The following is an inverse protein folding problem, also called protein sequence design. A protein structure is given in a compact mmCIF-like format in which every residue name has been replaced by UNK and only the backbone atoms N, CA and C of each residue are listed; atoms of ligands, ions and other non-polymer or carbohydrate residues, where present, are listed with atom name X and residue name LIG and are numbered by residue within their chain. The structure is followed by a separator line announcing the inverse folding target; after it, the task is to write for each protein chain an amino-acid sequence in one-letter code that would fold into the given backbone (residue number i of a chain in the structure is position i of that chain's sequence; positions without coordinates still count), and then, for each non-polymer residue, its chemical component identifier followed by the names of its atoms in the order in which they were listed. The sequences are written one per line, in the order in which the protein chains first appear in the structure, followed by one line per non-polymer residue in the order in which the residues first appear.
data_IF_337993023510
#
_entry.id   IF_337993023510
#
_cell.length_a   1.000
_cell.length_b   1.000
_cell.length_c   1.000
_cell.angle_alpha   90.00
_cell.angle_beta   90.00
_cell.angle_gamma   90.00
#
_symmetry.space_group_name_H-M   'P 1'
#
loop_
_entity.id
_entity.type
_entity.pdbx_description
1 polymer ?
#
# COMPACT_ATOMS: atom_id res chain seq x y z
N UNK A 1 -46.78 -53.50 -16.60
CA UNK A 1 -46.78 -51.73 -15.90
C UNK A 1 -45.68 -51.10 -14.87
N UNK A 2 -45.17 -50.95 -14.97
CA UNK A 2 -43.37 -49.64 -14.17
C UNK A 2 -42.44 -50.19 -14.75
N UNK A 3 -42.36 -49.65 -15.60
CA UNK A 3 -40.09 -49.43 -15.89
C UNK A 3 -39.75 -48.74 -14.85
N UNK A 4 -38.52 -49.09 -13.94
CA UNK A 4 -38.03 -48.56 -13.03
C UNK A 4 -36.99 -47.76 -14.02
N UNK A 5 -36.85 -46.16 -14.64
CA UNK A 5 -36.44 -45.55 -15.04
C UNK A 5 -35.09 -45.13 -13.94
N UNK A 6 -33.76 -45.58 -14.28
CA UNK A 6 -32.83 -45.76 -13.11
C UNK A 6 -32.71 -43.94 -13.71
N UNK A 7 -32.40 -43.23 -13.34
CA UNK A 7 -31.88 -41.94 -13.25
C UNK A 7 -30.41 -42.21 -13.00
N UNK A 8 -29.40 -41.46 -13.60
CA UNK A 8 -28.59 -41.76 -13.09
C UNK A 8 -28.06 -39.97 -12.61
N UNK A 9 -27.93 -40.04 -11.57
CA UNK A 9 -27.51 -38.84 -10.69
C UNK A 9 -25.98 -38.56 -11.51
N UNK A 10 -26.08 -37.48 -11.65
CA UNK A 10 -24.82 -36.56 -12.61
C UNK A 10 -24.28 -35.96 -11.59
N UNK A 11 -23.61 -37.04 -10.70
CA UNK A 11 -21.84 -36.55 -10.39
C UNK A 11 -21.41 -35.38 -10.79
N UNK A 12 -22.15 -34.22 -10.67
CA UNK A 12 -21.14 -32.75 -11.37
C UNK A 12 -20.12 -32.81 -9.99
N UNK A 13 -19.17 -33.50 -10.32
CA UNK A 13 -17.69 -33.14 -9.76
C UNK A 13 -17.38 -31.87 -9.93
N UNK A 14 -17.26 -31.00 -8.55
CA UNK A 14 -17.01 -30.05 -8.70
C UNK A 14 -15.86 -29.57 -8.66
N UNK A 15 -14.60 -30.07 -10.26
CA UNK A 15 -13.25 -30.19 -10.11
C UNK A 15 -13.43 -28.30 -9.81
N UNK A 16 -13.01 -27.72 -8.39
CA UNK A 16 -12.77 -26.31 -8.26
C UNK A 16 -11.07 -26.82 -8.24
N UNK A 17 -11.21 -26.43 -9.90
CA UNK A 17 -9.47 -26.36 -10.47
C UNK A 17 -9.07 -24.72 -9.06
N UNK A 18 -7.98 -25.24 -8.44
CA UNK A 18 -7.14 -24.52 -8.21
C UNK A 18 -6.17 -23.33 -8.87
N UNK A 19 -7.19 -22.48 -9.31
CA UNK A 19 -6.74 -21.75 -10.66
C UNK A 19 -5.43 -20.44 -9.59
N UNK A 20 -4.26 -20.69 -10.11
CA UNK A 20 -3.11 -20.00 -9.76
C UNK A 20 -3.40 -18.39 -9.80
N UNK A 21 -3.22 -17.71 -8.63
CA UNK A 21 -3.75 -16.33 -8.92
C UNK A 21 -2.17 -15.89 -8.65
N UNK A 22 -1.96 -14.66 -9.35
CA UNK A 22 -0.76 -13.97 -9.00
C UNK A 22 -1.34 -12.47 -8.77
N UNK A 23 -0.15 -12.45 -7.42
CA UNK A 23 -0.24 -11.33 -7.01
C UNK A 23 0.89 -10.20 -6.96
N UNK A 24 1.09 -8.86 -7.14
CA UNK A 24 1.89 -8.01 -7.57
C UNK A 24 2.29 -7.19 -5.79
N UNK A 25 3.37 -7.36 -5.35
CA UNK A 25 3.42 -6.65 -4.23
C UNK A 25 4.58 -5.48 -4.37
N UNK A 26 3.77 -4.47 -4.31
CA UNK A 26 4.62 -3.26 -4.56
C UNK A 26 4.78 -2.78 -2.99
N UNK A 27 5.70 -2.55 -2.80
CA UNK A 27 6.40 -1.85 -1.18
C UNK A 27 7.01 -0.64 -1.08
N UNK A 28 7.30 0.27 -0.27
CA UNK A 28 7.93 1.29 0.00
C UNK A 28 8.44 1.40 1.42
N UNK A 29 9.12 1.66 1.89
CA UNK A 29 10.38 2.07 3.34
C UNK A 29 10.85 3.20 2.99
N UNK A 30 11.42 3.94 4.39
CA UNK A 30 12.33 4.71 4.48
C UNK A 30 11.81 6.01 3.74
N UNK A 31 10.89 6.78 2.97
CA UNK A 31 9.84 7.09 2.55
C UNK A 31 10.57 8.76 3.00
N UNK A 32 10.41 8.89 4.75
CA UNK A 32 10.97 10.05 5.39
C UNK A 32 10.35 11.38 4.52
N UNK A 33 9.59 11.52 4.64
CA UNK A 33 8.64 12.68 4.22
C UNK A 33 9.10 13.28 3.05
N UNK A 34 9.60 12.28 1.87
CA UNK A 34 10.00 12.64 0.61
C UNK A 34 8.27 12.84 -0.33
N UNK A 35 8.03 14.25 -0.18
CA UNK A 35 6.77 14.22 -0.71
C UNK A 35 7.17 14.56 -2.28
N UNK A 36 8.16 15.45 -2.37
CA UNK A 36 8.28 15.94 -4.02
C UNK A 36 9.89 15.24 -4.74
N UNK A 37 10.33 15.05 -5.60
CA UNK A 37 11.26 14.74 -6.00
C UNK A 37 12.50 14.98 -5.32
N UNK A 38 13.27 14.54 -5.62
CA UNK A 38 14.79 14.73 -4.74
C UNK A 38 15.21 16.13 -5.84
N UNK A 39 15.66 16.72 -5.31
CA UNK A 39 16.37 18.01 -6.26
C UNK A 39 17.27 17.76 -6.98
N UNK A 40 17.47 18.35 -8.05
CA UNK A 40 18.93 18.04 -9.34
C UNK A 40 20.13 18.38 -8.98
N UNK A 41 19.70 19.01 -7.97
CA UNK A 41 21.21 19.61 -6.99
C UNK A 41 21.78 18.39 -6.20
N UNK A 42 21.07 16.86 -6.32
CA UNK A 42 21.05 15.82 -4.82
C UNK A 42 22.31 15.27 -6.02
N UNK A 43 23.63 14.54 -5.02
CA UNK A 43 24.80 14.18 -5.29
C UNK A 43 24.31 12.71 -5.57
N UNK A 44 23.23 11.79 -5.59
CA UNK A 44 23.29 10.64 -5.40
C UNK A 44 21.85 10.80 -6.40
N UNK A 45 21.12 11.21 -6.00
CA UNK A 45 19.52 10.31 -6.52
C UNK A 45 18.72 11.98 -6.97
N UNK A 46 19.48 12.90 -8.03
CA UNK A 46 18.96 13.94 -8.31
C UNK A 46 17.92 13.43 -9.73
N UNK A 47 16.94 14.26 -9.12
CA UNK A 47 15.31 14.59 -9.36
C UNK A 47 14.53 12.87 -9.56
N UNK A 48 14.94 12.16 -8.47
CA UNK A 48 14.19 10.38 -8.48
C UNK A 48 13.52 10.52 -7.45
N UNK A 49 12.21 10.15 -7.30
CA UNK A 49 11.24 9.73 -6.44
C UNK A 49 9.97 10.60 -6.66
N UNK A 50 9.12 11.27 -5.77
CA UNK A 50 8.58 12.20 -4.97
C UNK A 50 6.98 11.17 -5.18
N UNK A 51 6.12 11.44 -4.56
CA UNK A 51 4.42 11.28 -4.30
C UNK A 51 3.93 11.14 -5.79
N UNK A 52 4.20 11.78 -6.28
CA UNK A 52 3.47 11.62 -7.75
C UNK A 52 3.98 10.48 -8.75
N UNK A 53 4.90 10.69 -8.87
CA UNK A 53 5.48 9.49 -9.66
C UNK A 53 5.25 8.20 -8.66
N UNK A 54 5.19 7.95 -7.83
CA UNK A 54 5.04 6.51 -7.24
C UNK A 54 3.47 6.54 -7.72
N UNK A 55 2.80 7.57 -7.49
CA UNK A 55 1.28 7.43 -7.77
C UNK A 55 0.97 7.07 -9.03
N UNK A 56 1.53 7.72 -9.62
CA UNK A 56 1.47 7.11 -10.96
C UNK A 56 1.95 5.77 -11.92
N UNK A 57 2.75 5.76 -10.98
CA UNK A 57 3.78 4.40 -10.85
C UNK A 57 2.37 3.22 -10.53
N UNK A 58 2.10 3.30 -9.35
CA UNK A 58 0.89 2.91 -8.75
C UNK A 58 -0.06 2.44 -9.27
N UNK A 59 -1.13 3.16 -9.98
CA UNK A 59 -2.26 3.48 -11.13
C UNK A 59 -1.58 2.63 -12.11
N UNK A 60 -0.35 2.64 -12.71
CA UNK A 60 -0.05 1.74 -13.67
C UNK A 60 -0.24 0.19 -13.12
N UNK A 61 0.51 -0.12 -12.34
CA UNK A 61 0.30 -1.68 -11.61
C UNK A 61 -0.55 -2.25 -12.06
N UNK A 62 -1.61 -1.43 -11.36
CA UNK A 62 -3.15 -1.77 -10.87
C UNK A 62 -4.10 -1.71 -11.83
N UNK A 63 -3.46 -1.25 -13.02
CA UNK A 63 -4.12 -1.46 -14.43
C UNK A 63 -3.89 -2.90 -15.22
N UNK A 64 -2.27 -2.46 -14.83
CA UNK A 64 -1.67 -4.08 -14.99
C UNK A 64 -2.10 -5.82 -14.75
N UNK A 65 -2.41 -5.28 -13.59
CA UNK A 65 -2.72 -6.74 -12.89
C UNK A 65 -4.06 -6.59 -11.95
N UNK A 66 -4.80 -7.77 -11.84
CA UNK A 66 -6.02 -7.78 -11.05
C UNK A 66 -5.34 -8.25 -9.57
N UNK A 67 -4.71 -8.13 -9.09
CA UNK A 67 -4.50 -8.45 -7.52
C UNK A 67 -3.11 -7.99 -7.39
N UNK A 68 -3.26 -6.64 -6.44
CA UNK A 68 -1.44 -5.48 -6.43
C UNK A 68 -2.04 -5.28 -5.18
N UNK A 69 -0.97 -5.22 -4.00
CA UNK A 69 -0.92 -4.96 -2.53
C UNK A 69 0.21 -4.12 -2.69
N UNK A 70 -0.46 -2.80 -1.78
CA UNK A 70 0.72 -1.64 -2.02
C UNK A 70 0.74 -1.83 -0.30
N UNK A 71 2.34 -1.48 0.33
CA UNK A 71 2.80 -1.72 1.81
C UNK A 71 3.71 -0.55 1.98
N UNK A 72 3.77 -0.41 3.08
CA UNK A 72 4.41 0.12 3.94
C UNK A 72 5.33 -0.43 4.73
N UNK A 73 6.78 -0.40 4.67
CA UNK A 73 7.47 -0.75 5.97
C UNK A 73 7.87 0.06 7.19
N UNK A 74 7.43 1.24 7.08
CA UNK A 74 7.42 1.94 8.17
C UNK A 74 8.66 3.50 7.91
N UNK A 75 8.77 4.25 8.86
CA UNK A 75 9.92 5.50 8.33
C UNK A 75 9.24 6.18 7.35
N UNK A 76 7.75 6.33 7.53
CA UNK A 76 7.12 7.53 6.09
C UNK A 76 7.53 8.93 6.81
N UNK A 77 7.48 9.29 8.07
CA UNK A 77 7.37 10.42 8.82
C UNK A 77 8.92 10.68 9.10
N UNK A 78 9.06 11.82 8.84
CA UNK A 78 10.17 12.88 9.08
C UNK A 78 11.78 12.92 7.76
N UNK A 79 11.96 13.68 7.81
CA UNK A 79 13.25 13.54 6.67
C UNK A 79 12.94 15.50 5.77
N UNK A 80 11.52 15.73 5.89
CA UNK A 80 11.61 16.87 4.75
C UNK A 80 10.93 18.32 5.66
N UNK A 81 10.80 19.40 5.37
CA UNK A 81 10.63 20.82 5.74
C UNK A 81 8.29 19.87 6.10
N UNK A 82 8.19 19.25 5.11
CA UNK A 82 6.74 18.51 5.01
C UNK A 82 6.19 18.44 6.53
N UNK A 83 7.67 17.53 7.28
CA UNK A 83 6.76 17.11 8.64
C UNK A 83 6.74 17.50 9.79
N UNK A 84 7.99 18.37 9.32
CA UNK A 84 7.97 19.89 10.31
C UNK A 84 6.76 21.20 10.70
N UNK A 85 6.39 20.60 9.11
CA UNK A 85 5.17 22.08 9.22
C UNK A 85 3.70 20.95 9.35
N UNK A 86 3.64 19.76 9.32
CA UNK A 86 2.69 19.66 9.15
C UNK A 86 2.50 18.37 9.29
N UNK A 87 3.51 17.81 10.03
CA UNK A 87 3.41 16.70 11.55
C UNK A 87 3.24 15.65 10.84
N UNK A 88 2.88 14.97 9.75
CA UNK A 88 2.80 13.92 9.20
C UNK A 88 0.98 14.06 8.59
N UNK A 89 0.78 14.82 8.59
CA UNK A 89 -1.06 14.96 7.94
C UNK A 89 -0.35 14.84 6.01
N UNK A 90 0.33 15.08 5.70
CA UNK A 90 0.82 15.08 4.18
C UNK A 90 0.90 13.53 3.99
N UNK A 91 2.03 12.85 4.92
CA UNK A 91 2.53 11.95 4.66
C UNK A 91 1.33 10.82 4.62
N UNK A 92 0.25 10.77 5.91
CA UNK A 92 -0.72 9.73 5.46
C UNK A 92 -1.90 10.40 4.77
N UNK A 93 -2.12 11.60 4.38
CA UNK A 93 -3.18 11.66 2.72
C UNK A 93 -2.92 11.43 1.34
N UNK A 94 -1.33 11.74 1.56
CA UNK A 94 -0.70 10.92 0.50
C UNK A 94 -1.27 9.77 0.37
N UNK A 95 -0.84 8.71 1.61
CA UNK A 95 -0.94 7.50 1.63
C UNK A 95 -2.07 6.89 1.48
N UNK A 96 -3.21 7.80 2.08
CA UNK A 96 -4.95 7.01 1.72
C UNK A 96 -4.96 7.68 0.44
N UNK A 97 -4.60 8.69 -0.27
CA UNK A 97 -5.04 8.75 -2.02
C UNK A 97 -3.91 7.76 -2.59
N UNK A 98 -2.93 7.58 -2.04
CA UNK A 98 -2.49 5.67 -2.57
C UNK A 98 -2.77 4.97 -2.72
N UNK A 99 -4.31 5.05 -1.62
CA UNK A 99 -4.87 3.28 -1.18
C UNK A 99 -4.12 2.71 -0.61
N UNK A 100 -2.63 2.76 -0.06
CA UNK A 100 -1.77 1.90 0.77
C UNK A 100 -3.10 0.55 1.28
N UNK A 101 -2.50 -0.37 1.40
CA UNK A 101 -3.38 -2.14 2.02
C UNK A 101 -3.02 -2.13 3.22
N UNK A 102 -1.48 -1.73 4.01
CA UNK A 102 -1.34 -1.87 4.84
C UNK A 102 0.24 -1.50 5.18
N UNK A 103 0.69 -0.52 6.48
CA UNK A 103 1.63 -0.12 6.62
C UNK A 103 2.17 -0.95 8.57
N UNK A 104 3.76 -0.81 8.47
CA UNK A 104 3.81 -0.96 9.84
C UNK A 104 4.13 0.70 10.48
N UNK A 105 4.92 0.28 11.54
CA UNK A 105 5.75 1.60 12.29
C UNK A 105 7.50 1.38 12.42
N UNK A 106 7.96 2.28 11.75
CA UNK A 106 9.36 2.74 12.22
C UNK A 106 9.92 3.62 13.04
N UNK A 107 11.10 3.63 13.39
CA UNK A 107 11.25 4.63 14.62
C UNK A 107 11.07 5.50 14.29
N UNK A 108 10.73 6.35 13.51
CA UNK A 108 10.85 7.96 12.91
C UNK A 108 9.15 8.14 13.00
N UNK A 109 7.87 7.40 13.26
CA UNK A 109 6.93 7.81 14.03
C UNK A 109 6.70 8.35 15.17
N UNK A 110 8.03 7.75 16.20
CA UNK A 110 7.61 8.34 17.63
C UNK A 110 8.55 9.60 17.69
N UNK A 111 9.29 10.20 16.64
CA UNK A 111 10.17 11.53 16.93
C UNK A 111 9.21 12.64 17.38
N UNK A 112 8.04 12.83 17.11
CA UNK A 112 7.40 14.05 17.68
C UNK A 112 6.22 13.28 19.31
N UNK A 113 6.20 12.32 19.40
CA UNK A 113 5.85 11.72 20.55
C UNK A 113 4.59 11.36 20.69
N UNK A 114 3.70 10.87 21.22
CA UNK A 114 2.39 9.78 21.12
C UNK A 114 1.41 10.55 20.75
N UNK A 115 0.96 11.57 21.21
CA UNK A 115 -0.17 12.35 21.04
C UNK A 115 -0.25 12.70 19.15
N UNK A 116 0.96 13.10 18.55
CA UNK A 116 1.62 12.92 16.99
C UNK A 116 1.02 11.69 16.30
N UNK A 117 2.04 10.75 16.57
CA UNK A 117 1.60 9.15 15.99
C UNK A 117 0.12 9.00 16.15
N UNK A 118 -0.75 9.03 17.17
CA UNK A 118 -2.03 8.81 17.67
C UNK A 118 -2.71 9.41 16.28
N UNK A 119 -2.11 10.66 16.38
CA UNK A 119 -3.48 11.85 15.63
C UNK A 119 -3.15 11.00 14.59
N UNK A 120 -2.14 11.00 13.36
CA UNK A 120 -2.07 10.00 12.29
C UNK A 120 -2.15 8.35 12.01
N UNK A 121 -2.35 8.22 12.97
CA UNK A 121 -3.11 6.83 12.79
C UNK A 121 -4.50 6.59 13.13
N UNK A 122 -5.41 8.00 13.73
CA UNK A 122 -6.53 7.78 13.73
C UNK A 122 -7.09 8.60 12.20
N UNK A 123 -6.10 9.11 11.59
CA UNK A 123 -6.61 9.88 10.10
C UNK A 123 -5.87 8.82 8.81
N UNK A 124 -5.26 7.42 9.49
CA UNK A 124 -5.21 6.21 8.36
C UNK A 124 -6.44 6.07 7.73
N UNK A 125 -6.34 5.19 6.16
CA UNK A 125 -7.60 4.73 5.94
C UNK A 125 -7.26 3.02 5.53
N UNK A 126 -6.28 2.94 6.09
CA UNK A 126 -5.59 1.69 6.05
C UNK A 126 -5.34 0.78 7.39
N UNK A 127 -5.04 -0.52 7.89
CA UNK A 127 -4.54 -1.01 8.76
C UNK A 127 -2.83 -0.46 8.70
N UNK A 128 -2.84 -0.44 10.02
CA UNK A 128 -1.50 -0.24 10.35
C UNK A 128 -1.11 -1.20 11.58
N UNK A 129 -0.30 -2.18 11.26
CA UNK A 129 0.31 -3.71 12.23
C UNK A 129 2.17 -3.48 12.44
N UNK A 130 1.88 -3.44 14.15
CA UNK A 130 2.76 -3.45 14.53
C UNK A 130 3.06 -4.28 16.12
#
# INVERSE_FOLDING_TARGET
MKRYILTPIILLGIAIGLQSQNIVILHTNDTHSRIEPVPETDKYNPDLGGVVRRAAYVEKMRNENDNVLLIDAGDFLQGTPYFNLFKGEVEIEAMNLLQYDAITLGNHEFDYGMDVLIDIVKKAKFPIVA
#
